data_IF_663412360064
#
_entry.id   IF_663412360064
#
_cell.length_a   1.000
_cell.length_b   1.000
_cell.length_c   1.000
_cell.angle_alpha   90.00
_cell.angle_beta   90.00
_cell.angle_gamma   90.00
#
_symmetry.space_group_name_H-M   'P 1'
#
loop_
_entity.id
_entity.type
_entity.pdbx_description
1 polymer ?
#
# COMPACT_ATOMS: atom_id res chain seq x y z
N UNK A 1 -5.14 11.07 -0.41
CA UNK A 1 -4.74 11.11 -1.69
C UNK A 1 -3.64 10.03 -0.98
N UNK A 2 -3.80 8.92 -0.82
CA UNK A 2 -2.48 7.79 -0.89
C UNK A 2 -3.11 6.15 -1.82
N UNK A 3 -4.28 6.89 -2.78
CA UNK A 3 -4.53 5.60 -3.48
C UNK A 3 -4.17 5.32 -4.75
N UNK A 4 -2.83 6.64 -5.14
CA UNK A 4 -2.37 6.41 -5.89
C UNK A 4 -1.05 5.50 -6.77
N UNK A 5 -0.80 5.37 -6.14
CA UNK A 5 0.87 4.60 -5.83
C UNK A 5 0.66 3.13 -6.75
N UNK A 6 -0.58 2.65 -6.37
CA UNK A 6 -0.76 1.03 -6.50
C UNK A 6 -1.72 1.02 -7.83
N UNK A 7 -1.22 1.51 -8.83
CA UNK A 7 -2.23 1.28 -9.93
C UNK A 7 -0.81 1.38 -11.41
N UNK A 8 0.01 0.53 -11.14
CA UNK A 8 0.72 -0.01 -11.93
C UNK A 8 1.57 -1.28 -11.37
N UNK A 9 1.65 -2.28 -12.73
CA UNK A 9 1.96 -3.61 -12.62
C UNK A 9 3.40 -3.94 -11.88
N UNK A 10 2.81 -4.00 -10.48
CA UNK A 10 3.72 -4.50 -9.77
C UNK A 10 4.44 -6.58 -10.63
N UNK A 11 5.10 -6.12 -11.30
CA UNK A 11 5.82 -7.75 -11.48
C UNK A 11 6.71 -8.15 -10.61
N UNK A 12 6.41 -9.60 -10.61
CA UNK A 12 6.25 -10.62 -9.70
C UNK A 12 8.14 -10.41 -9.44
N UNK A 13 8.52 -9.38 -8.79
CA UNK A 13 10.03 -9.53 -7.60
C UNK A 13 9.63 -11.06 -6.60
N UNK A 14 8.92 -11.35 -6.09
CA UNK A 14 8.85 -12.45 -5.19
C UNK A 14 8.81 -13.89 -5.96
N UNK A 15 9.98 -14.52 -6.21
CA UNK A 15 9.98 -15.90 -6.67
C UNK A 15 8.81 -16.81 -5.76
N UNK A 16 7.84 -17.53 -6.29
CA UNK A 16 6.96 -18.78 -6.23
C UNK A 16 6.76 -19.15 -4.83
N UNK A 17 7.23 -19.14 -3.60
CA UNK A 17 7.73 -19.56 -2.23
C UNK A 17 7.40 -19.15 -0.98
N UNK A 18 7.80 -17.64 -0.93
CA UNK A 18 7.25 -17.22 0.48
C UNK A 18 6.11 -15.90 0.55
N UNK A 19 4.76 -16.91 0.74
CA UNK A 19 3.75 -15.71 1.53
C UNK A 19 4.09 -15.33 2.67
N UNK A 20 4.58 -13.62 2.12
CA UNK A 20 4.63 -12.72 3.65
C UNK A 20 3.21 -12.45 4.04
N UNK A 21 2.93 -12.99 4.84
CA UNK A 21 2.32 -12.86 5.69
C UNK A 21 1.77 -11.47 6.02
N UNK A 22 1.07 -10.91 5.42
CA UNK A 22 0.44 -9.74 5.58
C UNK A 22 0.15 -8.92 7.45
N UNK A 23 0.51 -8.64 8.08
CA UNK A 23 0.10 -8.17 9.14
C UNK A 23 -1.71 -8.04 9.63
N UNK A 24 -1.64 -8.23 10.65
CA UNK A 24 -3.02 -8.43 10.53
C UNK A 24 -3.85 -7.44 10.86
N UNK A 25 -3.26 -6.46 11.22
CA UNK A 25 -3.75 -5.07 11.73
C UNK A 25 -3.88 -4.15 10.34
N UNK A 26 -2.90 -4.63 8.91
CA UNK A 26 -2.70 -3.97 8.11
C UNK A 26 -4.31 -4.40 6.96
N UNK A 27 -4.29 -5.83 7.10
CA UNK A 27 -5.43 -6.52 6.73
C UNK A 27 -6.67 -5.88 7.10
N UNK A 28 -6.91 -5.58 8.31
CA UNK A 28 -8.27 -5.28 8.80
C UNK A 28 -8.49 -3.31 8.89
N UNK A 29 -7.42 -2.33 8.02
CA UNK A 29 -7.57 -1.51 7.87
C UNK A 29 -7.88 -1.27 6.74
N UNK A 30 -7.10 -2.33 5.45
CA UNK A 30 -7.70 -2.05 4.16
C UNK A 30 -9.00 -2.47 3.98
N UNK A 31 -9.80 -3.62 4.62
CA UNK A 31 -11.23 -3.74 4.97
C UNK A 31 -12.25 -2.94 5.09
N UNK A 32 -11.47 -2.01 6.35
CA UNK A 32 -12.28 -1.38 6.70
C UNK A 32 -12.32 -0.15 5.59
N UNK A 33 -11.46 0.40 5.14
CA UNK A 33 -11.26 1.63 3.78
C UNK A 33 -12.29 1.04 2.81
N UNK A 34 -11.87 -0.25 2.41
CA UNK A 34 -13.40 -0.49 1.45
C UNK A 34 -14.63 -0.48 1.53
N UNK A 35 -14.78 -1.09 2.46
CA UNK A 35 -16.03 -0.78 3.54
C UNK A 35 -16.50 0.39 3.44
N UNK A 36 -15.84 0.99 3.90
CA UNK A 36 -16.01 3.05 4.05
C UNK A 36 -16.29 3.19 2.76
N UNK A 37 -16.27 2.90 1.78
CA UNK A 37 -16.26 3.28 -0.01
C UNK A 37 -17.76 3.15 -0.45
N UNK A 38 -17.92 1.50 -0.01
CA UNK A 38 -19.21 0.93 -0.29
C UNK A 38 -19.20 -0.69 0.04
N UNK A 39 -20.83 -0.64 0.31
CA UNK A 39 -20.94 -1.86 1.10
C UNK A 39 -20.11 -3.38 -0.09
N UNK A 40 -19.31 -3.86 1.13
CA UNK A 40 -18.71 -4.71 0.15
C UNK A 40 -18.91 -6.62 0.80
N UNK A 41 -19.18 -7.38 0.11
CA UNK A 41 -19.34 -9.24 0.65
C UNK A 41 -17.80 -9.96 0.95
N UNK A 42 -17.61 -10.54 1.51
CA UNK A 42 -16.21 -10.85 2.02
C UNK A 42 -15.76 -11.35 0.33
N UNK A 43 -16.48 -11.83 -0.62
CA UNK A 43 -16.12 -12.08 -1.77
C UNK A 43 -15.47 -10.77 -2.74
N UNK A 44 -16.25 -9.76 -2.79
CA UNK A 44 -15.72 -8.83 -3.15
C UNK A 44 -14.47 -8.29 -2.62
N UNK A 45 -14.57 -8.38 -1.53
CA UNK A 45 -13.42 -7.87 -0.72
C UNK A 45 -11.64 -8.47 -0.92
N UNK A 46 -11.63 -9.93 -1.24
CA UNK A 46 -11.01 -10.70 -1.66
C UNK A 46 -10.22 -10.39 -3.15
N UNK A 47 -11.49 -10.60 -3.81
CA UNK A 47 -11.32 -9.95 -5.40
C UNK A 47 -10.67 -8.63 -5.75
N UNK A 48 -11.27 -7.43 -4.67
CA UNK A 48 -10.83 -6.14 -4.76
C UNK A 48 -8.93 -5.80 -4.12
N UNK A 49 -8.34 -7.06 -3.32
CA UNK A 49 -7.17 -6.86 -2.35
C UNK A 49 -6.36 -7.43 -3.85
N UNK A 50 -7.27 -8.69 -4.38
CA UNK A 50 -6.10 -9.40 -5.29
C UNK A 50 -5.71 -7.96 -6.25
N UNK A 51 -6.99 -7.70 -7.17
CA UNK A 51 -6.67 -6.21 -8.33
C UNK A 51 -6.04 -5.51 -7.75
N UNK A 52 -5.94 -4.84 -6.41
CA UNK A 52 -4.90 -3.91 -6.16
C UNK A 52 -3.80 -4.06 -5.39
N UNK A 53 -3.38 -5.32 -5.10
CA UNK A 53 -2.16 -5.81 -4.80
C UNK A 53 -1.25 -6.54 -6.09
N UNK A 54 -2.25 -7.08 -7.36
CA UNK A 54 -1.80 -7.50 -8.35
C UNK A 54 -1.61 -8.85 -7.79
N UNK A 55 -1.20 -9.66 -6.64
CA UNK A 55 -0.45 -10.65 -6.70
C UNK A 55 -0.89 -11.89 -5.08
N UNK A 56 -1.73 -10.75 -4.47
CA UNK A 56 -1.79 -11.26 -2.92
C UNK A 56 -3.45 -11.22 -2.78
N UNK A 57 -3.69 -13.01 -2.55
CA UNK A 57 -5.32 -12.54 -2.45
C UNK A 57 -5.71 -13.60 -1.23
N UNK A 58 -6.10 -12.97 -0.18
CA UNK A 58 -6.14 -13.53 1.00
C UNK A 58 -7.03 -14.67 1.51
N UNK A 59 -6.94 -15.22 2.01
CA UNK A 59 -7.70 -16.76 2.18
C UNK A 59 -9.56 -16.60 3.15
N UNK A 60 -10.27 -16.85 2.71
CA UNK A 60 -11.56 -17.00 3.25
C UNK A 60 -11.33 -16.81 4.63
N UNK A 61 -10.41 -17.86 5.35
CA UNK A 61 -9.62 -18.36 7.21
C UNK A 61 -9.74 -17.08 7.18
N UNK A 62 -9.16 -15.66 6.48
CA UNK A 62 -8.56 -14.58 7.10
C UNK A 62 -9.42 -13.50 7.18
N UNK A 63 -10.57 -13.16 5.94
CA UNK A 63 -11.74 -12.61 5.68
C UNK A 63 -12.33 -12.57 6.41
N UNK A 64 -13.06 -13.96 7.02
CA UNK A 64 -14.87 -14.27 7.31
C UNK A 64 -14.65 -13.99 8.40
N UNK A 65 -13.75 -14.50 9.39
CA UNK A 65 -13.24 -14.42 10.98
C UNK A 65 -13.13 -12.37 10.93
N UNK A 66 -12.99 -12.36 10.38
CA UNK A 66 -12.06 -9.99 10.84
C UNK A 66 -13.49 -9.88 10.36
N UNK A 67 -14.32 -10.05 9.19
CA UNK A 67 -15.88 -9.60 9.06
C UNK A 67 -16.47 -9.38 10.25
N UNK A 68 -16.89 -10.77 10.82
CA UNK A 68 -17.57 -11.48 11.94
C UNK A 68 -17.18 -10.58 13.41
N UNK A 69 -15.28 -10.30 13.48
CA UNK A 69 -15.05 -9.35 14.04
C UNK A 69 -15.47 -8.02 14.35
N UNK A 70 -14.97 -7.31 12.74
CA UNK A 70 -15.49 -5.80 12.94
C UNK A 70 -17.45 -6.28 13.32
N UNK A 71 -18.32 -6.80 13.00
CA UNK A 71 -19.73 -6.60 12.94
C UNK A 71 -19.74 -6.85 14.80
N UNK A 72 -19.10 -7.40 14.95
CA UNK A 72 -19.01 -7.68 16.65
C UNK A 72 -18.87 -6.42 17.47
N UNK A 73 -17.85 -5.89 16.62
CA UNK A 73 -17.39 -4.33 17.26
C UNK A 73 -18.20 -3.08 17.03
N UNK A 74 -19.22 -3.63 16.00
CA UNK A 74 -19.99 -2.25 15.57
C UNK A 74 -19.60 -1.10 14.79
N UNK A 75 -18.23 -1.94 14.28
CA UNK A 75 -18.10 -1.21 12.86
C UNK A 75 -18.14 -1.28 11.65
N UNK A 76 -19.38 -2.11 11.43
CA UNK A 76 -19.58 -3.09 9.91
C UNK A 76 -21.33 -3.48 11.19
N UNK A 77 -22.06 -3.28 9.82
CA UNK A 77 -23.40 -4.09 10.19
C UNK A 77 -23.47 -4.50 8.73
N UNK A 78 -24.17 -5.61 8.95
CA UNK A 78 -24.74 -6.62 8.08
C UNK A 78 -26.00 -6.17 7.46
N UNK A 79 -25.78 -5.92 6.36
CA UNK A 79 -27.01 -5.85 5.17
C UNK A 79 -27.83 -7.08 4.92
N UNK A 80 -28.90 -7.04 4.16
CA UNK A 80 -29.79 -8.43 3.97
C UNK A 80 -29.08 -9.06 2.83
N UNK A 81 -29.08 -9.95 2.80
CA UNK A 81 -28.98 -11.14 1.37
C UNK A 81 -29.57 -10.37 0.05
N UNK A 82 -28.51 -10.45 -0.80
CA UNK A 82 -29.21 -10.18 -2.11
C UNK A 82 -29.22 -11.07 -3.17
N UNK A 83 -29.90 -10.89 -3.92
CA UNK A 83 -30.72 -11.82 -4.78
C UNK A 83 -29.63 -12.79 -5.10
N UNK A 84 -28.22 -13.12 -5.23
CA UNK A 84 -27.36 -14.20 -5.48
C UNK A 84 -26.85 -14.86 -3.97
N UNK A 85 -27.39 -14.12 -2.82
CA UNK A 85 -27.13 -15.11 -1.68
C UNK A 85 -26.20 -14.41 -0.86
N UNK A 86 -25.34 -13.33 -1.39
CA UNK A 86 -24.28 -12.95 -1.14
C UNK A 86 -24.76 -11.60 0.29
N UNK A 87 -23.91 -12.09 1.17
CA UNK A 87 -24.10 -11.07 2.93
C UNK A 87 -23.14 -10.15 2.14
N UNK A 88 -23.63 -8.40 2.49
CA UNK A 88 -22.75 -7.64 2.26
C UNK A 88 -22.86 -6.90 3.55
N UNK A 89 -21.36 -6.31 4.02
CA UNK A 89 -20.83 -5.34 5.27
C UNK A 89 -21.14 -4.19 4.52
N UNK A 90 -22.10 -2.80 5.14
CA UNK A 90 -21.92 -1.56 5.35
C UNK A 90 -21.05 -1.08 6.55
N UNK A 91 -20.90 0.35 5.94
CA UNK A 91 -19.97 0.97 7.52
C UNK A 91 -20.63 1.43 8.47
N UNK A 92 -20.76 1.77 9.47
CA UNK A 92 -21.18 2.26 10.36
C UNK A 92 -20.77 3.72 10.91
N UNK A 93 -21.53 4.35 11.94
CA UNK A 93 -20.61 6.11 12.48
C UNK A 93 -19.50 5.39 13.43
N UNK A 94 -19.54 4.28 13.97
CA UNK A 94 -18.77 3.81 14.87
C UNK A 94 -17.00 4.01 14.72
N UNK A 95 -17.74 2.79 13.05
CA UNK A 95 -16.77 2.04 12.09
C UNK A 95 -16.04 3.36 11.42
N UNK A 96 -16.45 4.55 11.47
CA UNK A 96 -15.46 5.70 10.64
C UNK A 96 -14.92 6.76 11.74
N UNK A 97 -15.41 6.82 13.01
CA UNK A 97 -14.89 7.25 14.02
C UNK A 97 -13.39 6.47 14.38
N UNK A 98 -13.30 5.12 14.05
CA UNK A 98 -12.31 4.35 14.78
C UNK A 98 -11.29 4.43 13.72
N UNK A 99 -11.95 4.50 11.77
CA UNK A 99 -11.15 4.13 10.82
C UNK A 99 -10.12 5.73 10.83
N UNK A 100 -10.85 7.25 11.13
CA UNK A 100 -10.05 8.55 11.18
C UNK A 100 -9.45 8.20 12.16
N UNK A 101 -9.67 8.13 13.77
CA UNK A 101 -8.65 7.52 14.33
C UNK A 101 -7.52 6.85 13.98
N UNK A 102 -7.53 5.57 13.09
CA UNK A 102 -6.29 4.89 12.85
C UNK A 102 -5.90 5.56 11.71
N UNK A 103 -6.39 6.50 11.10
CA UNK A 103 -5.53 7.03 9.91
C UNK A 103 -4.93 8.57 10.13
N UNK A 104 -5.35 8.82 11.73
CA UNK A 104 -4.42 9.73 12.37
C UNK A 104 -2.98 9.25 12.71
N UNK A 105 -3.10 7.97 13.42
CA UNK A 105 -2.44 7.33 14.17
C UNK A 105 -1.13 6.71 13.37
N UNK A 106 -1.91 6.49 11.82
CA UNK A 106 -1.12 5.98 11.27
C UNK A 106 -0.32 7.66 10.50
N UNK A 107 -0.57 8.47 10.88
CA UNK A 107 0.35 10.13 9.84
C UNK A 107 1.21 10.03 11.08
N UNK A 108 0.57 10.16 12.18
CA UNK A 108 1.87 10.31 13.47
C UNK A 108 2.98 9.63 13.42
N UNK A 109 2.12 8.23 13.00
CA UNK A 109 3.74 7.39 13.30
C UNK A 109 4.48 7.41 12.21
N UNK A 110 4.31 7.48 10.61
CA UNK A 110 5.10 8.16 9.51
C UNK A 110 5.72 9.10 9.65
N UNK A 111 4.83 10.18 10.53
CA UNK A 111 5.77 11.39 10.79
C UNK A 111 7.23 11.34 11.96
N UNK A 112 7.04 10.14 12.86
CA UNK A 112 7.88 10.00 13.71
C UNK A 112 8.77 9.17 13.41
N UNK A 113 8.56 8.17 12.02
CA UNK A 113 9.67 7.39 11.64
C UNK A 113 10.35 8.05 10.39
N UNK A 114 9.64 9.09 9.93
CA UNK A 114 10.02 9.65 8.81
C UNK A 114 11.70 10.38 8.44
N UNK A 115 12.40 10.33 9.49
CA UNK A 115 13.80 10.87 10.06
C UNK A 115 14.16 9.73 9.95
N UNK A 116 14.03 8.57 10.12
CA UNK A 116 14.46 7.05 9.70
C UNK A 116 14.44 6.50 8.51
N UNK A 117 13.63 7.20 7.93
CA UNK A 117 13.47 6.60 6.50
C UNK A 117 14.50 6.19 5.38
N UNK A 118 15.57 7.51 5.22
CA UNK A 118 16.65 7.44 4.65
C UNK A 118 17.73 6.13 5.42
N UNK A 119 17.76 6.13 6.66
CA UNK A 119 18.67 5.07 7.18
C UNK A 119 17.92 3.32 6.70
N UNK A 120 16.57 3.18 7.19
CA UNK A 120 16.02 2.21 6.77
C UNK A 120 16.19 2.06 5.25
N UNK A 121 16.15 2.86 4.28
CA UNK A 121 15.74 2.78 3.27
C UNK A 121 17.44 2.05 2.84
N UNK A 122 18.67 2.83 3.27
CA UNK A 122 20.13 2.48 3.19
C UNK A 122 20.70 1.28 3.99
N UNK A 123 19.72 0.55 5.08
CA UNK A 123 20.13 -0.33 5.59
C UNK A 123 18.91 -1.66 5.48
N UNK A 124 18.15 -1.27 4.86
CA UNK A 124 17.22 -2.63 3.55
C UNK A 124 18.79 -3.22 2.76
N UNK A 125 19.28 -3.78 2.74
CA UNK A 125 20.00 -4.78 2.45
C UNK A 125 20.24 -4.93 0.94
N UNK A 126 20.02 -3.61 0.41
CA UNK A 126 20.64 -3.49 -1.26
C UNK A 126 21.84 -3.99 -1.12
N UNK A 127 22.51 -5.60 -0.97
CA UNK A 127 23.52 -5.80 -0.76
C UNK A 127 24.42 -5.38 0.08
N UNK A 128 24.81 -5.98 0.95
CA UNK A 128 25.58 -5.06 2.02
C UNK A 128 27.26 -5.62 1.61
N UNK A 129 27.29 -6.32 0.78
CA UNK A 129 28.63 -6.63 0.13
C UNK A 129 29.06 -6.17 -1.28
N UNK A 130 27.67 -5.81 -1.80
CA UNK A 130 27.74 -5.73 -3.73
C UNK A 130 28.36 -4.28 -3.66
N UNK A 131 29.37 -4.15 -3.86
CA UNK A 131 30.47 -2.95 -4.58
C UNK A 131 29.67 -2.30 -5.68
N UNK A 132 28.97 -3.05 -6.32
CA UNK A 132 27.90 -2.78 -7.73
C UNK A 132 26.62 -1.90 -7.41
N UNK A 133 26.34 -1.48 -6.30
CA UNK A 133 25.64 -1.14 -5.51
C UNK A 133 25.65 0.09 -4.61
N UNK A 134 27.45 0.21 -4.25
CA UNK A 134 27.55 1.22 -3.38
C UNK A 134 27.15 3.13 -3.68
N UNK A 135 27.46 3.17 -5.36
CA UNK A 135 27.23 4.33 -6.07
C UNK A 135 25.33 5.28 -5.41
N UNK A 136 24.65 3.90 -5.71
CA UNK A 136 23.74 3.71 -5.85
C UNK A 136 22.59 4.60 -4.02
N UNK A 137 23.26 3.72 -3.01
CA UNK A 137 23.08 3.60 -2.08
C UNK A 137 22.75 5.07 -1.35
N UNK A 138 23.80 6.38 -1.33
CA UNK A 138 24.01 7.32 -1.71
C UNK A 138 22.53 8.72 -1.98
N UNK A 139 22.61 7.79 -3.73
CA UNK A 139 21.28 8.67 -4.22
C UNK A 139 20.39 8.45 -3.70
N UNK A 140 20.06 6.70 -3.61
CA UNK A 140 18.51 6.54 -2.95
C UNK A 140 18.35 7.37 -2.18
N UNK A 141 19.54 7.43 -1.06
CA UNK A 141 19.27 7.91 0.29
C UNK A 141 18.67 9.89 0.26
N UNK A 142 19.73 10.31 -0.94
CA UNK A 142 19.06 11.36 -1.06
C UNK A 142 17.63 11.37 -1.57
N UNK A 143 17.00 10.64 -2.56
CA UNK A 143 16.17 10.71 -3.44
C UNK A 143 14.81 10.99 -1.89
N UNK A 144 14.64 9.93 -1.26
CA UNK A 144 14.15 9.54 0.00
C UNK A 144 14.10 10.95 0.72
N UNK A 145 15.28 11.62 1.01
CA UNK A 145 15.15 12.80 1.81
C UNK A 145 14.54 14.21 1.33
N UNK A 146 14.93 14.10 -0.37
CA UNK A 146 14.20 14.80 -1.26
C UNK A 146 12.36 14.72 -1.40
N UNK A 147 12.53 13.69 -1.36
CA UNK A 147 10.95 13.07 -1.14
C UNK A 147 10.05 13.52 0.02
N UNK A 148 10.95 13.52 1.08
CA UNK A 148 10.08 13.42 2.57
C UNK A 148 10.13 15.22 2.70
N UNK A 149 11.15 15.91 1.86
CA UNK A 149 11.08 17.65 1.76
C UNK A 149 10.37 17.98 1.22
N UNK A 150 9.59 17.51 -0.24
CA UNK A 150 8.72 17.74 -0.72
C UNK A 150 7.45 17.37 -0.09
N UNK A 151 7.06 16.26 0.29
CA UNK A 151 5.63 16.14 0.89
C UNK A 151 5.54 16.67 2.26
N UNK A 152 6.33 17.20 2.82
CA UNK A 152 5.95 18.36 3.82
C UNK A 152 5.82 19.80 3.59
N UNK A 153 6.49 19.89 2.33
CA UNK A 153 5.81 21.45 1.82
C UNK A 153 5.02 21.29 0.70
N UNK A 154 3.95 20.21 0.44
CA UNK A 154 3.19 19.80 -0.68
C UNK A 154 2.28 21.59 -1.09
N UNK A 155 1.81 22.12 0.37
CA UNK A 155 1.30 23.93 -0.15
C UNK A 155 1.84 24.47 -1.09
N UNK A 156 2.79 24.42 -1.24
CA UNK A 156 3.86 25.19 -1.69
C UNK A 156 4.55 24.87 -3.04
N UNK A 157 4.21 23.80 -3.66
CA UNK A 157 4.32 23.23 -4.87
C UNK A 157 3.09 23.29 -5.32
N UNK A 158 3.66 24.06 -6.83
CA UNK A 158 3.01 24.66 -7.73
C UNK A 158 2.57 23.67 -8.70
N UNK A 159 1.24 23.88 -9.48
CA UNK A 159 0.84 22.60 -10.36
C UNK A 159 1.74 22.32 -11.44
N UNK A 160 3.04 22.86 -11.84
CA UNK A 160 3.77 23.30 -12.66
C UNK A 160 5.15 22.63 -12.24
N UNK A 161 5.43 22.69 -10.89
CA UNK A 161 6.25 21.35 -10.43
C UNK A 161 5.75 20.14 -9.96
N UNK A 162 4.47 19.92 -10.05
CA UNK A 162 3.82 18.98 -9.60
C UNK A 162 4.17 18.10 -10.71
N UNK A 163 3.70 18.57 -11.90
CA UNK A 163 4.00 18.12 -13.25
C UNK A 163 5.20 17.62 -13.90
N UNK A 164 5.87 18.60 -13.35
CA UNK A 164 7.24 18.31 -13.67
C UNK A 164 8.06 17.23 -12.98
N UNK A 165 7.52 17.03 -11.86
CA UNK A 165 7.66 15.72 -10.72
C UNK A 165 7.46 14.58 -11.35
N UNK A 166 5.89 14.58 -11.77
CA UNK A 166 5.50 13.52 -12.52
C UNK A 166 6.28 13.05 -13.81
N UNK A 167 6.46 14.00 -14.48
CA UNK A 167 7.27 13.51 -15.71
C UNK A 167 8.69 12.76 -15.34
N UNK A 168 9.83 13.68 -14.39
CA UNK A 168 10.89 13.00 -13.74
C UNK A 168 10.51 11.59 -13.48
N UNK A 169 9.52 11.17 -12.41
CA UNK A 169 9.31 9.85 -12.07
C UNK A 169 8.64 8.93 -13.13
N UNK A 170 8.08 9.57 -14.00
CA UNK A 170 7.58 8.49 -14.89
C UNK A 170 9.09 7.94 -16.21
N UNK A 171 10.16 9.09 -16.57
CA UNK A 171 10.75 8.57 -16.87
C UNK A 171 12.51 7.93 -16.45
N UNK A 172 12.06 7.88 -14.93
CA UNK A 172 13.05 7.50 -14.10
C UNK A 172 12.37 5.72 -13.62
N UNK A 173 10.96 5.43 -13.93
CA UNK A 173 10.61 4.09 -13.84
C UNK A 173 10.80 3.42 -14.94
N UNK A 174 10.76 4.22 -16.47
CA UNK A 174 10.73 3.46 -17.78
C UNK A 174 12.33 3.16 -17.63
N UNK A 175 13.32 3.75 -17.39
CA UNK A 175 14.95 3.44 -17.13
C UNK A 175 15.15 2.57 -16.04
N UNK A 176 14.35 2.51 -14.61
CA UNK A 176 14.27 1.17 -14.27
C UNK A 176 14.21 -0.43 -14.97
N UNK A 177 12.73 -0.19 -15.51
CA UNK A 177 11.83 -1.42 -16.34
C UNK A 177 13.09 -1.67 -17.58
N UNK A 178 13.84 -1.35 -18.27
CA UNK A 178 14.62 -1.50 -19.03
C UNK A 178 16.15 -2.38 -18.59
N UNK A 179 16.40 -1.71 -17.21
CA UNK A 179 17.25 -2.33 -16.37
C UNK A 179 17.14 -3.69 -15.66
N UNK A 180 15.46 -3.64 -15.60
CA UNK A 180 14.96 -4.97 -15.14
C UNK A 180 14.60 -6.09 -16.10
N UNK A 181 14.09 -5.73 -17.41
CA UNK A 181 13.85 -6.77 -18.48
C UNK A 181 15.55 -6.99 -18.67
N UNK A 182 16.43 -6.54 -19.25
CA UNK A 182 17.79 -6.82 -19.29
C UNK A 182 18.29 -7.95 -18.08
N UNK A 183 18.05 -7.88 -17.31
CA UNK A 183 18.78 -9.24 -15.77
C UNK A 183 17.58 -9.91 -16.05
N UNK A 184 16.19 -9.80 -16.71
CA UNK A 184 15.23 -10.95 -17.22
C UNK A 184 15.79 -11.72 -18.35
N UNK A 185 16.44 -11.09 -19.20
CA UNK A 185 16.88 -11.74 -20.39
C UNK A 185 17.94 -12.40 -20.05
N UNK A 186 18.63 -12.23 -19.07
CA UNK A 186 20.17 -12.96 -18.71
C UNK A 186 19.90 -14.35 -18.09
N UNK A 187 18.66 -14.59 -17.69
CA UNK A 187 18.68 -15.47 -17.08
C UNK A 187 17.81 -16.88 -17.64
#
# INVERSE_FOLDING_TARGET
MLVVIFQGDYMSICGKDRTIGVPRGLLKFLVLKMISEKPMSGVEIVEEIEKQTGSWKPSPGSIYPLLASLHKKGFTKELPRDELGFKRYCFTEEGNRFLEKQIELGQEFIKKIEFLAPMLVAGFNLGDNNEKFRGSKESIKNLVKTFIFLRRNLDRVSERDANELAEIIRECTEKFEKIVQRIEEEK
#
